data_IF_264208435052
#
_entry.id   IF_264208435052
#
_cell.length_a   1.000
_cell.length_b   1.000
_cell.length_c   1.000
_cell.angle_alpha   90.00
_cell.angle_beta   90.00
_cell.angle_gamma   90.00
#
_symmetry.space_group_name_H-M   'P 1'
#
loop_
_entity.id
_entity.type
_entity.pdbx_description
1 polymer ?
#
# COMPACT_ATOMS: atom_id res chain seq x y z
N UNK A 1 -9.18 -10.03 -6.66
CA UNK A 1 -9.63 -8.71 -6.70
C UNK A 1 -9.45 -7.76 -8.42
N UNK A 2 -10.03 -8.96 -9.57
CA UNK A 2 -9.77 -9.13 -11.01
C UNK A 2 -10.10 -8.15 -10.89
N UNK A 3 -9.80 -7.15 -11.65
CA UNK A 3 -9.44 -5.80 -12.91
C UNK A 3 -10.00 -4.94 -11.54
N UNK A 4 -9.94 -4.52 -9.92
CA UNK A 4 -10.50 -3.83 -9.42
C UNK A 4 -9.50 -2.63 -9.11
N UNK A 5 -9.45 -1.20 -9.30
CA UNK A 5 -8.63 -0.12 -8.55
C UNK A 5 -8.94 -0.45 -6.93
N UNK A 6 -7.68 -0.02 -6.50
CA UNK A 6 -7.91 -0.74 -4.96
C UNK A 6 -6.78 0.35 -4.31
N UNK A 7 -7.56 1.22 -3.21
CA UNK A 7 -6.52 2.32 -1.91
C UNK A 7 -6.69 1.41 -0.83
N UNK A 8 -5.29 1.34 -0.53
CA UNK A 8 -5.04 0.76 0.83
C UNK A 8 -4.76 1.69 1.72
N UNK A 9 -5.48 1.99 3.06
CA UNK A 9 -5.20 2.97 3.51
C UNK A 9 -4.80 2.66 4.91
N UNK A 10 -3.94 3.20 5.71
CA UNK A 10 -3.24 2.78 7.08
C UNK A 10 -2.84 4.59 7.79
N UNK A 11 -2.40 4.69 8.77
CA UNK A 11 -2.17 5.98 9.44
C UNK A 11 -1.18 6.33 9.52
N UNK A 12 0.11 5.55 9.87
CA UNK A 12 1.35 5.68 9.45
C UNK A 12 2.14 4.69 8.48
N UNK A 13 3.28 5.02 7.76
CA UNK A 13 3.47 4.57 6.91
C UNK A 13 5.63 5.06 7.29
N UNK A 14 5.63 3.89 8.23
CA UNK A 14 7.29 3.76 9.04
C UNK A 14 8.30 3.12 6.91
N UNK A 15 8.81 1.86 7.43
CA UNK A 15 9.85 0.95 6.45
C UNK A 15 8.44 0.65 4.68
N UNK A 16 7.34 0.53 5.40
CA UNK A 16 6.69 -0.05 4.46
C UNK A 16 6.03 -1.32 3.72
N UNK A 17 7.12 -2.10 4.62
CA UNK A 17 6.72 -3.45 4.60
C UNK A 17 5.55 -4.00 4.46
N UNK A 18 4.50 -3.43 5.43
CA UNK A 18 3.50 -4.01 5.28
C UNK A 18 2.34 -3.29 4.31
N UNK A 19 2.19 -2.20 3.97
CA UNK A 19 1.57 -2.02 2.71
C UNK A 19 2.17 -3.11 1.49
N UNK A 20 3.85 -2.66 1.42
CA UNK A 20 4.56 -3.57 0.19
C UNK A 20 3.76 -5.05 0.41
N UNK A 21 3.66 -5.74 1.33
CA UNK A 21 3.20 -7.04 1.94
C UNK A 21 1.83 -7.01 0.88
N UNK A 22 0.78 -6.37 1.62
CA UNK A 22 -0.18 -6.38 0.96
C UNK A 22 -0.31 -6.19 -0.41
N UNK A 23 -0.20 -4.78 -0.75
CA UNK A 23 0.30 -4.31 -2.85
C UNK A 23 0.60 -5.66 -3.48
N UNK A 24 1.25 -5.92 -3.01
CA UNK A 24 1.69 -7.37 -3.87
C UNK A 24 0.92 -8.68 -3.84
N UNK A 25 0.13 -8.89 -2.54
CA UNK A 25 -1.00 -9.73 -2.48
C UNK A 25 -2.03 -9.41 -3.74
N UNK A 26 -2.39 -8.16 -3.42
CA UNK A 26 -3.85 -8.07 -3.96
C UNK A 26 -3.08 -7.80 -5.21
N UNK A 27 -2.22 -7.38 -5.93
CA UNK A 27 -2.17 -7.20 -7.54
C UNK A 27 -1.96 -8.62 -7.57
N UNK A 28 -1.50 -9.95 -7.18
CA UNK A 28 -1.24 -11.44 -7.88
C UNK A 28 -2.36 -11.94 -7.36
N UNK A 29 -3.45 -11.15 -6.52
CA UNK A 29 -4.67 -11.18 -7.03
C UNK A 29 -5.76 -10.88 -8.29
N UNK A 30 -5.04 -10.01 -9.55
CA UNK A 30 -5.17 -9.43 -10.01
C UNK A 30 -6.01 -8.57 -10.18
N UNK A 31 -5.47 -7.60 -9.42
CA UNK A 31 -6.19 -6.61 -9.11
C UNK A 31 -5.34 -4.99 -10.40
N UNK A 32 -5.97 -4.58 -10.74
CA UNK A 32 -5.83 -3.80 -12.05
C UNK A 32 -4.48 -2.47 -11.69
N UNK A 33 -5.10 -2.48 -10.51
CA UNK A 33 -4.41 -1.19 -9.51
C UNK A 33 -4.27 -1.06 -7.94
N UNK A 34 -3.48 -1.08 -7.65
CA UNK A 34 -2.94 -0.67 -6.05
C UNK A 34 -2.17 0.58 -5.47
N UNK A 35 -3.18 1.75 -4.86
CA UNK A 35 -2.79 2.71 -4.88
C UNK A 35 -2.82 2.62 -2.77
N UNK A 36 -1.60 3.56 -2.56
CA UNK A 36 -1.48 3.75 -0.93
C UNK A 36 -1.83 5.07 -0.32
N UNK A 37 -2.56 5.28 0.41
CA UNK A 37 -3.18 6.30 1.08
C UNK A 37 -2.98 6.62 2.52
N UNK A 38 -1.87 7.19 3.30
CA UNK A 38 -1.25 7.17 4.37
C UNK A 38 -1.62 8.81 4.94
N UNK A 39 -1.85 8.62 6.31
CA UNK A 39 -1.73 10.20 6.99
C UNK A 39 -0.71 10.43 7.58
N UNK A 40 0.28 10.00 7.89
CA UNK A 40 1.51 10.83 7.67
C UNK A 40 2.91 9.17 7.32
N UNK A 41 3.69 10.08 7.26
CA UNK A 41 5.62 9.34 6.89
C UNK A 41 6.09 9.35 7.80
N UNK A 42 6.49 8.55 7.87
CA UNK A 42 7.99 8.81 8.79
C UNK A 42 9.11 9.07 7.26
N UNK A 43 9.97 10.25 7.85
CA UNK A 43 10.66 10.67 7.48
C UNK A 43 12.00 10.16 8.33
N UNK A 44 13.25 9.71 7.85
CA UNK A 44 15.00 10.08 8.32
C UNK A 44 15.22 11.38 8.25
N UNK A 45 15.52 12.35 9.13
CA UNK A 45 15.97 12.99 9.45
C UNK A 45 17.87 13.14 9.26
N UNK A 46 18.69 12.82 8.31
CA UNK A 46 19.73 12.99 8.82
C UNK A 46 20.29 14.38 9.60
#
# INVERSE_FOLDING_TARGET
>A
MQGRRIVLVDDVLTSGATLDACARALLRAKAAQVDVLVFARVVEVR
#
